data_IF_005317082197
#
_entry.id   IF_005317082197
#
_cell.length_a   1.000
_cell.length_b   1.000
_cell.length_c   1.000
_cell.angle_alpha   90.00
_cell.angle_beta   90.00
_cell.angle_gamma   90.00
#
_symmetry.space_group_name_H-M   'P 1'
#
loop_
_entity.id
_entity.type
_entity.pdbx_description
1 polymer ?
#
# COMPACT_ATOMS: atom_id res chain seq x y z
N UNK A 1 -23.21 7.55 -3.17
CA UNK A 1 -22.32 8.58 -3.05
C UNK A 1 -21.13 8.47 -3.60
N UNK A 2 -20.42 9.08 -4.90
CA UNK A 2 -19.14 8.08 -5.37
C UNK A 2 -17.89 9.30 -4.55
N UNK A 3 -17.11 8.23 -4.37
CA UNK A 3 -16.23 8.92 -4.11
C UNK A 3 -14.73 9.19 -5.19
N UNK A 4 -13.64 10.01 -4.68
CA UNK A 4 -12.41 10.20 -6.19
C UNK A 4 -11.79 8.86 -6.13
N UNK A 5 -11.46 8.92 -4.41
CA UNK A 5 -10.58 7.49 -4.22
C UNK A 5 -11.10 6.96 -3.18
N UNK A 6 -10.84 6.14 -3.06
CA UNK A 6 -11.09 5.09 -2.00
C UNK A 6 -9.58 4.20 -1.50
N UNK A 7 -8.85 4.55 -0.42
CA UNK A 7 -7.82 4.05 0.13
C UNK A 7 -8.70 2.17 0.64
N UNK A 8 -7.89 1.75 0.43
CA UNK A 8 -7.83 0.56 1.20
C UNK A 8 -6.57 -0.17 1.81
N UNK A 9 -6.23 0.02 3.21
CA UNK A 9 -4.86 -0.12 3.81
C UNK A 9 -5.38 -0.82 5.45
N UNK A 10 -4.46 -1.27 6.16
CA UNK A 10 -4.62 -1.46 7.54
C UNK A 10 -3.91 -0.23 7.92
N UNK A 11 -4.27 0.27 9.17
CA UNK A 11 -3.82 1.60 10.27
C UNK A 11 -2.33 -0.13 10.53
N UNK A 12 -1.11 1.13 10.95
CA UNK A 12 -0.05 0.26 11.27
C UNK A 12 0.08 1.04 12.66
N UNK A 13 0.37 0.59 13.49
CA UNK A 13 1.21 1.39 14.84
C UNK A 13 2.92 1.28 14.47
N UNK A 14 3.19 2.17 14.26
CA UNK A 14 4.66 2.19 13.61
C UNK A 14 5.79 2.92 15.26
N UNK A 15 6.84 1.65 15.31
CA UNK A 15 7.71 1.68 16.47
C UNK A 15 8.95 1.92 15.54
N UNK A 16 9.16 3.27 15.27
CA UNK A 16 10.98 4.03 15.25
C UNK A 16 11.89 3.71 15.74
N UNK A 17 12.96 3.07 15.28
CA UNK A 17 13.82 2.61 16.48
C UNK A 17 15.50 3.32 15.34
N UNK A 18 15.80 3.77 15.91
CA UNK A 18 17.13 5.02 15.47
C UNK A 18 18.23 4.53 16.52
N UNK A 19 19.87 4.64 15.88
CA UNK A 19 20.43 4.69 17.28
C UNK A 19 20.67 6.07 18.01
N UNK A 20 19.41 7.17 18.07
CA UNK A 20 19.13 8.12 18.73
C UNK A 20 17.95 8.21 19.79
N UNK A 21 16.80 7.68 19.25
CA UNK A 21 15.57 7.61 19.85
C UNK A 21 14.76 6.61 19.27
N UNK A 22 13.65 6.33 20.19
CA UNK A 22 12.42 5.32 19.67
C UNK A 22 11.38 6.18 19.74
N UNK A 23 10.59 6.04 17.97
CA UNK A 23 8.99 7.26 18.18
C UNK A 23 8.09 6.27 17.49
N UNK A 24 7.30 6.58 18.40
CA UNK A 24 5.81 6.29 18.04
C UNK A 24 4.86 6.52 16.95
N UNK A 25 4.39 6.40 15.42
CA UNK A 25 3.88 7.20 14.73
C UNK A 25 2.40 6.16 14.34
N UNK A 26 1.74 6.72 14.20
CA UNK A 26 0.59 6.65 13.42
C UNK A 26 0.54 6.26 11.75
N UNK A 27 1.11 5.06 11.21
CA UNK A 27 1.32 4.85 10.02
C UNK A 27 0.04 3.89 9.29
N UNK A 28 0.71 3.35 8.02
CA UNK A 28 -0.24 2.72 7.00
C UNK A 28 -0.37 3.38 6.00
N UNK A 29 0.16 2.83 4.72
CA UNK A 29 -0.15 3.67 3.78
C UNK A 29 -1.33 4.00 2.91
N UNK A 30 -2.41 3.59 3.32
CA UNK A 30 -3.91 4.04 3.37
C UNK A 30 -4.09 5.30 4.14
N UNK A 31 -3.24 5.87 5.63
CA UNK A 31 -3.13 6.70 5.93
C UNK A 31 -2.67 8.07 5.51
N UNK A 32 -1.49 7.61 5.07
CA UNK A 32 -0.36 8.72 4.16
C UNK A 32 -1.44 9.24 2.88
N UNK A 33 -2.11 8.60 2.39
CA UNK A 33 -2.40 7.96 1.00
C UNK A 33 -3.65 8.83 1.17
N UNK A 34 -4.33 8.83 2.22
CA UNK A 34 -5.63 9.79 1.75
C UNK A 34 -5.35 11.06 2.64
N UNK A 35 -4.71 11.08 3.28
CA UNK A 35 -3.81 12.60 3.68
C UNK A 35 -4.18 13.57 2.55
N UNK A 36 -2.79 12.69 1.42
CA UNK A 36 -2.43 13.13 0.25
C UNK A 36 -3.36 13.61 -0.20
N UNK A 37 -4.61 12.74 -0.55
CA UNK A 37 -6.07 12.79 -1.68
C UNK A 37 -6.41 14.21 -1.08
N UNK A 38 -6.70 14.10 0.40
CA UNK A 38 -7.90 15.19 0.66
C UNK A 38 -7.46 16.92 0.67
N UNK A 39 -6.07 16.57 1.09
CA UNK A 39 -5.05 18.13 0.48
C UNK A 39 -5.03 18.26 -0.37
N UNK A 40 -4.89 17.67 -1.65
CA UNK A 40 -5.14 17.83 -3.12
C UNK A 40 -6.58 18.19 -4.16
N UNK A 41 -7.70 18.27 -2.98
CA UNK A 41 -9.27 18.64 -2.95
C UNK A 41 -9.78 17.65 -3.94
N UNK A 42 -9.68 16.16 -3.55
CA UNK A 42 -10.21 15.01 -3.53
C UNK A 42 -11.18 14.41 -2.79
N UNK A 43 -12.25 14.29 -2.85
CA UNK A 43 -13.63 13.12 -2.13
C UNK A 43 -13.00 12.02 -1.87
N UNK A 44 -12.73 12.11 -0.34
CA UNK A 44 -11.85 10.44 -0.14
C UNK A 44 -13.06 9.72 0.67
N UNK A 45 -12.62 8.35 0.46
CA UNK A 45 -12.70 7.63 1.38
C UNK A 45 -11.56 6.50 1.58
N UNK A 46 -11.75 6.16 3.06
CA UNK A 46 -10.97 5.37 3.67
C UNK A 46 -11.41 4.39 4.16
N UNK A 47 -10.81 2.63 3.84
CA UNK A 47 -11.25 1.41 4.47
C UNK A 47 -9.94 0.95 4.80
N UNK A 48 -10.37 0.77 6.52
CA UNK A 48 -9.00 0.47 7.32
C UNK A 48 -9.45 -0.65 8.51
N UNK A 49 -8.31 -1.68 8.74
CA UNK A 49 -8.47 -2.64 10.20
C UNK A 49 -7.40 -2.01 10.86
N UNK A 50 -8.30 -2.09 12.42
CA UNK A 50 -7.67 -1.59 13.70
C UNK A 50 -8.37 -2.19 14.72
N UNK A 51 -7.63 -2.08 15.75
CA UNK A 51 -8.36 -2.39 17.08
C UNK A 51 -9.05 -0.92 17.60
N UNK A 52 -9.92 -1.39 18.26
CA UNK A 52 -10.70 -0.32 18.49
C UNK A 52 -10.15 0.92 19.59
N UNK A 53 -8.50 0.85 20.32
CA UNK A 53 -8.05 1.39 21.03
C UNK A 53 -7.30 2.20 20.30
N UNK A 54 -7.49 2.40 19.22
CA UNK A 54 -6.36 3.14 17.99
C UNK A 54 -7.75 3.77 17.36
N UNK A 55 -8.74 4.06 17.80
CA UNK A 55 -9.91 4.80 17.23
C UNK A 55 -9.83 6.31 16.64
N UNK A 56 -8.46 6.64 17.73
CA UNK A 56 -7.98 8.43 17.39
C UNK A 56 -7.76 8.77 15.89
N UNK A 57 -7.31 7.45 15.03
CA UNK A 57 -6.77 7.06 13.89
C UNK A 57 -7.82 8.06 13.14
N UNK A 58 -8.94 7.17 13.40
CA UNK A 58 -10.31 7.09 12.45
C UNK A 58 -11.20 8.56 12.50
N UNK A 59 -10.79 9.03 13.63
CA UNK A 59 -11.58 10.70 14.49
C UNK A 59 -10.58 11.71 13.89
N UNK A 60 -9.05 11.05 13.53
CA UNK A 60 -8.48 12.25 13.00
C UNK A 60 -8.47 12.32 11.71
N UNK A 61 -8.69 11.32 10.98
CA UNK A 61 -8.95 11.46 9.39
C UNK A 61 -10.74 11.77 9.40
N UNK A 62 -11.27 11.82 9.74
CA UNK A 62 -12.84 12.26 10.22
C UNK A 62 -12.64 13.47 9.89
N UNK A 63 -12.46 14.54 10.99
CA UNK A 63 -11.95 15.42 11.54
C UNK A 63 -11.51 16.47 10.09
N UNK A 64 -10.50 16.26 9.18
CA UNK A 64 -10.12 16.54 8.08
C UNK A 64 -10.95 16.17 6.68
N UNK A 65 -12.68 15.76 6.81
CA UNK A 65 -13.22 15.18 5.83
C UNK A 65 -13.00 14.40 5.11
N UNK A 66 -12.57 13.51 5.68
CA UNK A 66 -12.67 11.85 4.88
C UNK A 66 -13.50 11.12 5.69
N UNK A 67 -14.30 9.98 4.70
CA UNK A 67 -15.20 9.29 4.87
C UNK A 67 -14.45 8.13 5.22
N UNK A 68 -14.43 7.97 6.80
CA UNK A 68 -13.70 6.20 6.96
C UNK A 68 -14.58 4.90 7.69
N UNK A 69 -13.87 4.09 6.69
CA UNK A 69 -15.06 2.77 7.60
C UNK A 69 -14.23 2.09 8.05
N UNK A 70 -14.08 1.80 9.25
CA UNK A 70 -13.09 1.29 10.00
C UNK A 70 -13.75 -0.59 10.44
N UNK A 71 -12.86 -1.65 10.00
CA UNK A 71 -13.26 -2.59 10.79
C UNK A 71 -12.27 -3.12 12.14
N UNK A 72 -12.97 -2.96 13.27
CA UNK A 72 -12.03 -3.34 14.72
C UNK A 72 -12.07 -4.39 14.28
N UNK A 73 -10.84 -5.08 14.90
CA UNK A 73 -10.04 -6.13 15.08
C UNK A 73 -9.50 -6.11 16.33
N UNK A 74 -9.05 -7.41 16.86
CA UNK A 74 -8.33 -7.80 18.34
C UNK A 74 -7.19 -6.39 18.92
N UNK A 75 -6.32 -6.85 17.45
CA UNK A 75 -5.31 -5.78 17.12
C UNK A 75 -4.84 -5.19 15.80
N UNK A 76 -4.53 -3.93 16.10
CA UNK A 76 -4.02 -3.43 15.02
C UNK A 76 -2.92 -3.92 14.37
N UNK A 77 -2.47 -3.85 13.33
CA UNK A 77 -1.18 -4.19 12.61
C UNK A 77 -0.12 -3.62 13.28
N UNK A 78 1.37 -4.11 13.81
CA UNK A 78 2.24 -2.87 14.62
C UNK A 78 3.13 -3.31 13.67
N UNK A 79 3.95 -2.51 13.20
CA UNK A 79 5.78 -2.31 12.57
C UNK A 79 6.63 -1.88 13.46
N UNK A 80 7.77 -2.72 13.53
CA UNK A 80 8.75 -2.16 14.33
C UNK A 80 10.06 -1.74 13.10
N UNK A 81 10.26 -0.49 12.52
CA UNK A 81 11.36 -0.25 11.75
C UNK A 81 12.58 0.59 12.39
N UNK A 82 13.71 -0.85 12.56
CA UNK A 82 14.86 -0.53 13.36
C UNK A 82 16.01 -0.05 12.30
N UNK A 83 16.87 0.67 12.35
CA UNK A 83 18.01 1.68 11.51
C UNK A 83 19.10 1.46 12.58
N UNK A 84 19.51 0.66 12.57
CA UNK A 84 21.00 0.27 13.09
C UNK A 84 22.12 1.25 12.72
N UNK A 85 21.52 1.75 11.68
CA UNK A 85 22.98 3.28 11.24
C UNK A 85 21.99 4.60 11.00
N UNK A 86 23.02 5.78 10.66
CA UNK A 86 22.07 6.55 9.97
C UNK A 86 22.03 6.80 8.91
N UNK A 87 22.24 5.32 8.23
CA UNK A 87 21.74 5.25 6.98
C UNK A 87 20.03 4.88 6.69
N UNK A 88 19.66 5.76 6.55
CA UNK A 88 18.12 5.29 6.82
C UNK A 88 17.50 4.66 5.67
N UNK A 89 18.00 4.38 4.41
CA UNK A 89 18.24 3.06 3.39
C UNK A 89 18.07 1.38 4.42
N UNK A 90 19.19 1.37 5.15
CA UNK A 90 19.32 -0.09 5.49
C UNK A 90 18.66 -0.11 6.38
N UNK A 91 17.71 -0.81 6.81
CA UNK A 91 16.56 -0.63 7.84
C UNK A 91 16.10 -2.77 8.04
N UNK A 92 15.98 -2.72 8.96
CA UNK A 92 14.93 -4.08 9.27
C UNK A 92 13.26 -3.80 9.50
N UNK A 93 12.71 -4.20 8.68
CA UNK A 93 10.85 -4.22 9.40
C UNK A 93 10.72 -5.64 9.67
N UNK A 94 9.92 -5.38 11.09
CA UNK A 94 9.69 -6.66 11.58
C UNK A 94 7.70 -6.42 11.50
N UNK A 95 6.98 -7.11 11.63
CA UNK A 95 5.83 -7.03 11.87
C UNK A 95 5.23 -8.24 12.75
N UNK A 96 5.24 -7.78 14.36
CA UNK A 96 4.91 -9.11 14.67
C UNK A 96 3.45 -9.21 15.34
N UNK A 97 2.78 -8.17 14.67
CA UNK A 97 1.14 -8.38 15.05
C UNK A 97 0.41 -7.84 13.70
N UNK A 98 -0.97 -8.28 13.46
CA UNK A 98 -1.41 -8.13 11.92
C UNK A 98 -3.13 -7.87 12.45
N UNK A 99 -3.78 -6.93 12.01
CA UNK A 99 -4.81 -6.66 11.65
C UNK A 99 -6.02 -7.68 11.20
N UNK A 100 -5.32 -8.31 9.93
CA UNK A 100 -5.35 -9.43 9.12
C UNK A 100 -5.91 -8.97 7.65
N UNK A 101 -6.52 -10.07 7.22
CA UNK A 101 -7.31 -9.85 5.47
C UNK A 101 -8.31 -9.16 5.68
N UNK A 102 -8.18 -8.16 4.17
CA UNK A 102 -9.18 -7.66 3.46
C UNK A 102 -10.19 -8.67 3.02
N UNK A 103 -11.42 -8.22 2.84
CA UNK A 103 -12.69 -9.05 2.05
C UNK A 103 -13.44 -7.68 1.51
N UNK A 104 -14.47 -8.39 0.49
CA UNK A 104 -15.28 -7.79 -0.15
C UNK A 104 -16.17 -6.76 0.44
N UNK A 105 -16.37 -7.61 1.66
CA UNK A 105 -17.47 -7.06 2.66
C UNK A 105 -17.34 -5.72 3.24
N UNK A 106 -16.07 -5.01 3.06
CA UNK A 106 -15.24 -3.90 4.00
C UNK A 106 -15.37 -2.38 3.19
N UNK A 107 -16.12 -3.12 1.48
CA UNK A 107 -15.60 -2.04 0.91
C UNK A 107 -16.85 -2.03 -0.52
N UNK A 108 -17.52 -3.32 -0.43
CA UNK A 108 -19.36 -3.80 -1.09
C UNK A 108 -19.83 -2.72 -1.08
N UNK A 109 -20.20 -1.70 -0.48
CA UNK A 109 -20.98 -0.95 -0.19
C UNK A 109 -20.54 0.87 -0.86
N UNK A 110 -19.14 0.86 -1.20
CA UNK A 110 -18.45 2.10 -1.33
C UNK A 110 -18.57 1.88 -3.21
N UNK A 111 -19.21 3.47 -3.73
CA UNK A 111 -18.95 3.22 -4.73
C UNK A 111 -17.75 4.66 -4.93
N UNK A 112 -17.09 4.25 -5.96
CA UNK A 112 -15.58 5.08 -5.61
C UNK A 112 -14.93 4.95 -7.68
N UNK A 113 -14.34 6.29 -7.89
CA UNK A 113 -14.24 6.06 -9.09
C UNK A 113 -12.68 5.62 -9.54
N UNK A 114 -11.72 5.37 -8.05
CA UNK A 114 -10.35 4.33 -8.01
C UNK A 114 -10.77 4.03 -6.61
N UNK A 115 -10.32 2.88 -6.59
CA UNK A 115 -9.66 1.93 -5.29
C UNK A 115 -8.11 1.88 -5.53
N UNK A 116 -7.68 2.36 -4.12
CA UNK A 116 -6.17 2.41 -3.99
C UNK A 116 -6.01 1.06 -3.50
N UNK A 117 -5.16 0.36 -3.32
CA UNK A 117 -4.77 -0.46 -2.35
C UNK A 117 -3.73 -0.49 -1.89
N UNK A 118 -3.49 -0.44 -0.13
CA UNK A 118 -2.01 0.02 -0.02
C UNK A 118 -1.99 -1.35 1.28
N UNK A 119 -1.74 -2.44 1.05
CA UNK A 119 -1.55 -3.22 2.16
C UNK A 119 0.13 -3.48 2.01
N UNK A 120 0.51 -3.66 3.55
CA UNK A 120 1.71 -3.81 4.02
C UNK A 120 2.99 -5.09 3.81
N UNK A 121 1.60 -6.16 3.73
CA UNK A 121 2.53 -7.64 3.42
C UNK A 121 0.80 -7.96 1.84
N UNK A 122 1.56 -9.05 1.64
CA UNK A 122 0.46 -9.83 0.58
C UNK A 122 -0.48 -10.27 1.10
N UNK A 123 -0.28 -10.93 2.64
CA UNK A 123 -1.68 -12.06 3.28
C UNK A 123 -2.68 -11.01 3.24
N UNK A 124 -2.86 -9.46 3.36
CA UNK A 124 -3.53 -8.63 4.03
C UNK A 124 -4.62 -8.24 2.33
N UNK A 125 -4.22 -8.65 1.46
CA UNK A 125 -5.06 -8.32 0.10
C UNK A 125 -4.83 -9.33 -0.73
N UNK A 126 -5.97 -10.23 -0.39
CA UNK A 126 -5.46 -11.50 -1.50
C UNK A 126 -5.70 -11.28 -2.94
N UNK A 127 -5.57 -12.28 -3.96
CA UNK A 127 -6.12 -11.95 -5.33
C UNK A 127 -7.37 -12.23 -5.18
N UNK A 128 -8.13 -13.51 -4.59
CA UNK A 128 -9.50 -13.49 -4.88
C UNK A 128 -10.12 -11.97 -4.04
N UNK A 129 -9.59 -10.97 -3.18
CA UNK A 129 -10.44 -9.84 -3.04
C UNK A 129 -10.07 -8.91 -3.87
N UNK A 130 -8.71 -8.91 -4.88
CA UNK A 130 -9.01 -7.74 -5.94
C UNK A 130 -9.71 -8.21 -7.11
N UNK A 131 -9.85 -9.58 -7.28
CA UNK A 131 -10.76 -10.16 -7.87
C UNK A 131 -12.44 -9.62 -8.04
N UNK A 132 -13.14 -9.22 -6.56
CA UNK A 132 -14.23 -8.84 -6.29
C UNK A 132 -14.01 -7.50 -6.40
N UNK A 133 -12.92 -6.71 -6.20
CA UNK A 133 -13.06 -5.20 -6.23
C UNK A 133 -12.78 -4.85 -7.60
N UNK A 134 -12.42 -5.77 -8.79
CA UNK A 134 -12.39 -5.11 -9.74
C UNK A 134 -13.75 -5.96 -10.67
N UNK A 135 -14.83 -6.62 -10.17
CA UNK A 135 -16.26 -6.27 -10.62
C UNK A 135 -16.97 -4.86 -10.03
N UNK A 136 -16.40 -4.10 -9.58
CA UNK A 136 -17.12 -2.60 -9.22
C UNK A 136 -16.92 -1.99 -10.31
N UNK A 137 -15.91 -2.31 -11.35
CA UNK A 137 -15.92 -1.39 -12.44
C UNK A 137 -14.90 -0.41 -12.43
N UNK A 138 -14.50 0.00 -11.01
CA UNK A 138 -13.89 1.03 -11.01
C UNK A 138 -12.35 0.98 -11.35
N UNK A 139 -11.76 1.65 -11.28
CA UNK A 139 -9.87 1.75 -11.50
C UNK A 139 -9.64 1.58 -10.22
N UNK A 140 -8.14 0.54 -10.46
CA UNK A 140 -7.60 0.02 -9.37
C UNK A 140 -5.67 0.34 -9.41
N UNK A 141 -5.32 0.97 -8.43
CA UNK A 141 -4.40 1.33 -8.18
C UNK A 141 -4.11 0.27 -6.99
N UNK A 142 -2.04 -0.47 -6.82
CA UNK A 142 -2.09 -0.99 -5.83
C UNK A 142 -0.46 -0.33 -5.46
N UNK A 143 0.11 -0.47 -4.26
CA UNK A 143 1.56 -0.28 -4.25
C UNK A 143 2.16 -1.58 -3.97
N UNK A 144 3.21 -2.22 -4.92
CA UNK A 144 3.46 -3.32 -5.08
C UNK A 144 4.24 -4.16 -4.03
N UNK A 145 4.56 -3.29 -2.71
CA UNK A 145 5.07 -3.73 -1.43
C UNK A 145 4.39 -4.12 -0.88
N UNK A 146 2.49 -4.47 -1.25
CA UNK A 146 1.72 -5.05 -0.60
C UNK A 146 1.51 -6.70 -1.21
N UNK A 147 1.81 -7.04 -1.66
CA UNK A 147 1.59 -8.20 -3.02
C UNK A 147 3.33 -9.06 -2.64
N UNK A 148 4.45 -8.52 -2.80
CA UNK A 148 5.74 -9.39 -3.03
C UNK A 148 6.18 -9.44 -1.10
N UNK A 149 5.67 -8.29 -0.60
CA UNK A 149 6.48 -8.75 0.73
C UNK A 149 5.90 -9.97 1.80
N UNK A 150 6.31 -10.44 2.29
CA UNK A 150 6.14 -11.65 3.21
C UNK A 150 6.87 -11.32 4.35
N UNK A 151 6.58 -11.98 6.06
CA UNK A 151 7.01 -12.26 6.69
C UNK A 151 8.02 -13.92 6.97
N UNK A 152 8.55 -14.05 7.02
CA UNK A 152 10.00 -15.16 7.79
C UNK A 152 9.47 -15.55 8.75
N UNK A 153 10.16 -16.50 9.86
CA UNK A 153 9.73 -17.12 10.99
C UNK A 153 10.11 -16.38 12.38
N UNK A 154 10.82 -14.99 12.05
CA UNK A 154 10.60 -13.97 13.10
C UNK A 154 10.42 -13.00 12.88
N UNK A 155 9.06 -12.87 11.90
CA UNK A 155 8.07 -11.80 11.65
C UNK A 155 8.97 -10.77 10.51
N UNK A 156 9.68 -11.05 10.58
CA UNK A 156 10.51 -9.59 9.68
C UNK A 156 10.18 -9.89 8.29
N UNK A 157 10.21 -8.55 7.27
CA UNK A 157 9.64 -8.59 6.21
C UNK A 157 10.60 -9.00 5.21
N UNK A 158 10.37 -9.61 4.48
CA UNK A 158 11.26 -9.93 3.03
C UNK A 158 10.42 -9.94 1.80
N UNK A 159 11.12 -9.31 0.63
CA UNK A 159 10.56 -9.55 -0.62
C UNK A 159 10.17 -11.08 -0.97
N UNK A 160 9.60 -11.56 -1.50
CA UNK A 160 9.15 -13.03 -1.88
C UNK A 160 8.58 -13.09 -3.17
N UNK A 161 9.14 -14.42 -4.15
CA UNK A 161 8.35 -14.95 -5.78
C UNK A 161 6.74 -14.54 -5.25
N UNK A 162 6.31 -13.90 -6.36
CA UNK A 162 4.97 -13.71 -6.70
C UNK A 162 4.31 -14.58 -7.89
N UNK A 163 4.24 -15.79 -7.31
CA UNK A 163 3.27 -16.32 -8.72
C UNK A 163 2.28 -16.29 -9.67
N UNK A 164 1.10 -15.23 -8.45
CA UNK A 164 -0.07 -14.23 -8.98
C UNK A 164 0.10 -13.45 -10.12
N UNK A 165 1.48 -12.85 -10.19
CA UNK A 165 1.44 -11.39 -10.76
C UNK A 165 1.06 -10.69 -12.00
N UNK A 166 0.89 -12.07 -13.33
CA UNK A 166 0.47 -11.64 -14.40
C UNK A 166 -1.03 -11.86 -13.91
N UNK A 167 -1.40 -12.46 -12.98
CA UNK A 167 -3.30 -11.96 -12.71
C UNK A 167 -3.67 -11.39 -12.10
N UNK A 168 -2.84 -10.91 -10.62
CA UNK A 168 -3.08 -9.09 -10.09
C UNK A 168 -2.78 -8.26 -10.80
N UNK A 169 -1.45 -8.08 -11.98
CA UNK A 169 -1.65 -6.67 -12.47
C UNK A 169 -2.14 -6.82 -13.95
N UNK A 170 -2.71 -7.97 -14.36
CA UNK A 170 -3.46 -7.73 -15.72
C UNK A 170 -4.87 -7.52 -14.99
N UNK A 171 -5.27 -6.75 -13.73
CA UNK A 171 -7.01 -5.98 -13.38
C UNK A 171 -6.25 -4.81 -12.80
N UNK A 172 -5.33 -4.46 -12.58
CA UNK A 172 -4.76 -3.24 -12.02
C UNK A 172 -4.36 -2.43 -13.34
N UNK A 173 -5.51 -0.92 -13.18
CA UNK A 173 -4.65 0.53 -13.99
C UNK A 173 -3.71 1.03 -13.70
N UNK A 174 -3.06 1.40 -12.16
CA UNK A 174 -2.23 2.04 -11.62
C UNK A 174 -1.14 1.34 -10.70
N UNK A 175 0.30 0.98 -11.20
CA UNK A 175 0.97 0.27 -10.33
C UNK A 175 2.14 1.53 -9.68
N UNK A 176 2.03 1.26 -8.12
CA UNK A 176 3.32 1.91 -7.67
C UNK A 176 4.77 0.86 -7.11
N UNK A 177 5.55 1.13 -7.26
CA UNK A 177 6.74 0.45 -6.61
C UNK A 177 7.87 1.36 -6.43
N UNK A 178 8.70 1.08 -5.25
CA UNK A 178 10.30 1.73 -5.15
C UNK A 178 11.24 0.92 -6.21
N UNK A 179 12.26 1.45 -6.99
CA UNK A 179 13.32 1.20 -7.48
C UNK A 179 13.98 -0.31 -6.74
N UNK A 180 14.12 -0.76 -5.65
CA UNK A 180 14.33 -2.13 -5.36
C UNK A 180 13.18 -3.11 -5.18
N UNK A 181 11.72 -2.56 -4.88
CA UNK A 181 10.67 -3.70 -5.72
C UNK A 181 10.42 -3.78 -6.81
N UNK A 182 10.45 -2.85 -7.88
CA UNK A 182 10.84 -2.96 -9.40
C UNK A 182 11.72 -3.93 -9.43
N UNK A 183 13.21 -3.28 -9.20
CA UNK A 183 14.25 -4.82 -9.80
C UNK A 183 13.97 -5.99 -9.11
N UNK A 184 12.90 -6.14 -8.03
CA UNK A 184 12.91 -7.70 -7.32
C UNK A 184 12.56 -8.44 -8.38
N UNK A 185 10.90 -7.66 -8.71
CA UNK A 185 9.77 -8.28 -9.62
C UNK A 185 10.44 -8.72 -10.86
N UNK A 186 11.48 -7.47 -11.45
CA UNK A 186 11.19 -8.08 -13.02
C UNK A 186 12.89 -8.24 -13.41
N UNK A 187 13.49 -8.18 -12.16
CA UNK A 187 15.02 -8.66 -12.38
C UNK A 187 15.69 -7.59 -13.18
N UNK A 188 14.98 -6.57 -13.64
CA UNK A 188 16.27 -5.68 -14.33
C UNK A 188 16.46 -3.97 -13.37
N UNK A 189 17.77 -4.06 -13.43
CA UNK A 189 18.18 -2.54 -12.50
C UNK A 189 18.01 -1.39 -12.78
N UNK A 190 17.96 -1.27 -14.25
CA UNK A 190 17.64 0.08 -14.96
C UNK A 190 15.88 -0.11 -14.63
N UNK A 191 15.58 1.59 -14.71
CA UNK A 191 14.27 1.96 -13.99
C UNK A 191 13.21 2.00 -15.31
N UNK A 192 13.83 2.42 -16.45
CA UNK A 192 13.31 2.73 -17.46
C UNK A 192 13.08 0.95 -17.82
N UNK A 193 13.61 0.03 -18.03
CA UNK A 193 13.61 -1.13 -18.52
C UNK A 193 12.59 -1.78 -17.35
N UNK A 194 13.09 -1.56 -16.12
CA UNK A 194 11.97 -2.56 -14.56
C UNK A 194 10.36 -1.77 -14.98
N UNK A 195 10.12 -0.36 -15.46
CA UNK A 195 9.21 0.48 -15.77
C UNK A 195 7.88 -0.42 -17.20
N UNK A 196 8.57 -0.78 -18.14
CA UNK A 196 8.69 -1.30 -19.45
C UNK A 196 7.92 -2.78 -19.24
N UNK A 197 8.56 -3.22 -18.37
CA UNK A 197 8.43 -4.95 -17.69
C UNK A 197 7.05 -5.01 -17.05
N UNK A 198 7.24 -4.31 -15.96
CA UNK A 198 6.22 -3.63 -15.14
C UNK A 198 4.62 -3.69 -15.96
N UNK A 199 4.77 -2.85 -16.57
CA UNK A 199 3.53 -2.54 -17.89
C UNK A 199 3.41 -3.45 -18.59
N UNK A 200 4.24 -4.09 -19.04
CA UNK A 200 3.83 -5.34 -19.58
C UNK A 200 2.64 -6.53 -19.13
N UNK A 201 2.61 -6.40 -17.80
CA UNK A 201 2.25 -7.59 -17.15
C UNK A 201 0.63 -6.83 -17.09
N UNK A 202 0.55 -5.29 -17.47
CA UNK A 202 -0.77 -5.05 -17.73
C UNK A 202 -1.21 -3.99 -17.18
N UNK A 203 -0.64 -2.95 -15.86
CA UNK A 203 -0.80 -2.47 -15.41
C UNK A 203 -0.83 -0.65 -16.74
N UNK A 204 -1.91 0.08 -17.04
CA UNK A 204 -1.78 1.80 -17.59
C UNK A 204 -0.96 2.44 -17.10
N UNK A 205 -0.38 2.31 -15.48
CA UNK A 205 0.93 3.21 -15.97
C UNK A 205 1.66 2.73 -14.63
N UNK A 206 2.80 2.98 -14.81
CA UNK A 206 3.64 2.48 -13.53
C UNK A 206 4.40 3.46 -13.35
N UNK A 207 4.09 3.93 -12.09
CA UNK A 207 5.03 4.66 -10.74
C UNK A 207 6.24 4.36 -9.82
N UNK A 208 7.13 4.35 -10.46
CA UNK A 208 8.57 3.74 -9.38
C UNK A 208 9.13 5.24 -8.54
N UNK A 209 9.27 4.95 -7.12
CA UNK A 209 9.84 5.84 -6.57
C UNK A 209 11.29 5.44 -6.19
N UNK A 210 12.24 6.26 -6.29
CA UNK A 210 13.59 6.13 -6.29
C UNK A 210 14.40 7.23 -5.53
N UNK A 211 15.65 7.03 -4.89
CA UNK A 211 16.36 8.00 -4.29
C UNK A 211 16.95 9.72 -4.57
N UNK A 212 16.47 9.33 -6.30
CA UNK A 212 16.55 10.91 -6.94
C UNK A 212 15.33 11.48 -7.62
N UNK A 213 14.23 10.88 -7.16
CA UNK A 213 12.98 11.33 -7.70
C UNK A 213 11.90 10.21 -8.02
N UNK A 214 11.17 10.44 -9.07
CA UNK A 214 9.99 9.57 -9.31
C UNK A 214 9.93 9.27 -11.00
N UNK A 215 10.31 8.30 -11.66
CA UNK A 215 9.39 7.77 -12.87
C UNK A 215 8.35 7.14 -13.04
N UNK A 216 7.26 8.02 -13.88
CA UNK A 216 5.94 7.88 -14.46
C UNK A 216 6.30 7.33 -15.84
N UNK A 217 5.68 5.63 -16.43
CA UNK A 217 5.71 5.00 -17.22
C UNK A 217 4.55 5.29 -17.66
N UNK A 218 3.63 5.92 -18.46
CA UNK A 218 2.90 6.39 -18.77
C UNK A 218 2.22 6.55 -20.59
N UNK A 219 1.11 6.41 -21.00
CA UNK A 219 1.16 6.05 -22.43
C UNK A 219 2.45 6.11 -23.83
N UNK A 220 2.83 5.18 -23.07
CA UNK A 220 4.87 4.41 -23.64
C UNK A 220 5.67 5.70 -23.47
N UNK A 221 5.22 6.62 -22.91
CA UNK A 221 6.13 7.69 -22.40
C UNK A 221 7.08 8.10 -21.30
N UNK A 222 8.34 8.19 -20.84
CA UNK A 222 8.72 7.92 -19.36
C UNK A 222 8.99 9.93 -19.58
N UNK A 223 8.64 10.29 -17.82
CA UNK A 223 8.44 11.48 -17.24
C UNK A 223 9.58 10.89 -15.90
N UNK A 224 10.02 12.06 -15.62
CA UNK A 224 10.83 11.85 -14.44
C UNK A 224 11.94 12.99 -14.32
#
# INVERSE_FOLDING_TARGET
MQYDITLIGNYTKDTVVTTQETKYVDGGGFNYGAHAARALGAKVAAVTRLNKNDKHVVDNLEAIGIDVFPTYTPESTHMELIYPTNNFDNRTLIMPKSAGSFTSKQFEDIDSKIFLVNASIRDEFKLETLFELKTKGALIGIDLQGFIRTKDTENILINSTWGQKKEALGMTDYLKADGVEAEFLTGESDLVAAAKVLKAYGPKEVIITHKDGVLVYADNKIFQ
#
